data_IF_632201439035
#
_entry.id   IF_632201439035
#
_cell.length_a   1.000
_cell.length_b   1.000
_cell.length_c   1.000
_cell.angle_alpha   90.00
_cell.angle_beta   90.00
_cell.angle_gamma   90.00
#
_symmetry.space_group_name_H-M   'P 1'
#
loop_
_entity.id
_entity.type
_entity.pdbx_description
1 polymer ?
#
# COMPACT_ATOMS: atom_id res chain seq x y z
N UNK A 1 24.06 -12.65 17.23
CA UNK A 1 22.59 -12.36 17.58
C UNK A 1 22.29 -11.15 17.89
N UNK A 2 22.07 -10.09 16.80
CA UNK A 2 21.40 -8.62 17.41
C UNK A 2 20.01 -8.69 17.56
N UNK A 3 20.21 -8.22 19.24
CA UNK A 3 19.29 -8.44 19.57
C UNK A 3 18.06 -7.27 19.32
N UNK A 4 16.95 -7.16 19.51
CA UNK A 4 16.05 -5.84 19.26
C UNK A 4 16.84 -4.56 19.86
N UNK A 5 17.05 -3.79 18.82
CA UNK A 5 17.15 -2.49 18.76
C UNK A 5 16.16 -1.55 19.23
N UNK A 6 15.99 -1.31 20.94
CA UNK A 6 15.66 0.37 21.51
C UNK A 6 15.81 1.53 21.48
N UNK A 7 16.91 1.90 20.57
CA UNK A 7 17.31 3.01 20.64
C UNK A 7 16.35 4.54 20.36
N UNK A 8 15.80 3.60 19.28
CA UNK A 8 14.88 4.38 18.72
C UNK A 8 13.38 4.97 19.83
N UNK A 9 12.73 3.80 20.71
CA UNK A 9 11.73 3.66 21.89
C UNK A 9 12.43 4.99 22.33
N UNK A 10 13.95 4.81 22.87
CA UNK A 10 14.31 5.72 24.26
C UNK A 10 14.76 7.35 23.55
N UNK A 11 14.76 7.63 22.40
CA UNK A 11 14.44 8.62 21.29
C UNK A 11 13.36 9.56 21.29
N UNK A 12 12.59 8.37 21.11
CA UNK A 12 11.32 8.79 20.98
C UNK A 12 10.69 9.14 22.80
N UNK A 13 10.65 8.73 23.60
CA UNK A 13 10.22 8.73 25.10
C UNK A 13 10.97 10.15 25.52
N UNK A 14 12.33 10.64 25.13
CA UNK A 14 13.39 11.24 25.19
C UNK A 14 12.72 12.90 24.95
N UNK A 15 12.42 12.87 23.78
CA UNK A 15 11.58 13.94 22.68
C UNK A 15 10.34 14.04 23.59
N UNK A 16 9.78 12.90 23.69
CA UNK A 16 8.22 13.60 24.48
C UNK A 16 8.35 13.73 25.96
N UNK A 17 9.54 13.69 26.69
CA UNK A 17 9.40 14.28 28.00
C UNK A 17 10.12 16.01 27.69
N UNK A 18 10.49 16.50 26.61
CA UNK A 18 11.24 17.32 25.79
C UNK A 18 9.93 18.15 25.35
N UNK A 19 8.35 17.59 25.71
CA UNK A 19 7.24 18.59 24.96
C UNK A 19 7.67 18.26 23.17
N UNK A 20 8.18 17.19 22.83
CA UNK A 20 7.94 17.31 21.46
C UNK A 20 7.39 16.32 21.01
N UNK A 21 6.32 17.31 20.41
CA UNK A 21 4.53 16.24 20.21
C UNK A 21 5.33 14.82 18.93
N UNK A 22 4.74 13.88 19.12
CA UNK A 22 4.41 12.94 18.46
C UNK A 22 4.23 12.81 17.11
N UNK A 23 4.90 12.81 16.44
CA UNK A 23 4.19 12.97 14.98
C UNK A 23 2.91 12.57 14.57
N UNK A 24 1.97 13.16 14.42
CA UNK A 24 0.61 12.80 14.47
C UNK A 24 0.74 12.00 13.26
N UNK A 25 0.16 10.78 13.18
CA UNK A 25 0.24 9.72 11.99
C UNK A 25 -1.23 10.34 10.98
N UNK A 26 -0.68 10.34 10.04
CA UNK A 26 -1.61 11.53 9.32
C UNK A 26 -2.54 9.90 7.95
N UNK A 27 -3.59 10.04 8.95
CA UNK A 27 -4.60 9.06 8.17
C UNK A 27 -5.15 9.92 7.07
N UNK A 28 -4.59 9.57 5.87
CA UNK A 28 -5.19 9.39 4.34
C UNK A 28 -6.85 9.13 4.21
N UNK A 29 -7.76 9.75 3.95
CA UNK A 29 -8.90 9.02 3.46
C UNK A 29 -8.53 7.71 2.42
N UNK A 30 -9.57 6.42 2.40
CA UNK A 30 -8.97 5.62 1.24
C UNK A 30 -10.04 4.54 1.76
N UNK A 31 -10.34 4.76 0.21
CA UNK A 31 -11.73 3.79 -0.11
C UNK A 31 -10.82 2.24 -0.89
N UNK A 32 -10.83 0.85 0.02
CA UNK A 32 -10.46 0.11 -0.07
C UNK A 32 -11.88 -1.22 -0.69
N UNK A 33 -11.54 -2.29 -1.63
CA UNK A 33 -12.88 -2.53 -1.95
C UNK A 33 -12.04 -3.93 -2.17
N UNK A 34 -12.67 -4.95 -2.21
CA UNK A 34 -12.57 -7.05 -2.85
C UNK A 34 -13.84 -7.12 -3.30
N UNK A 35 -13.89 -8.23 -4.11
CA UNK A 35 -14.96 -8.82 -4.81
C UNK A 35 -14.04 -10.05 -5.64
N UNK A 36 -14.98 -11.40 -5.20
CA UNK A 36 -14.71 -12.82 -4.98
C UNK A 36 -14.74 -13.20 -6.94
N UNK A 37 -14.60 -13.58 -8.13
CA UNK A 37 -14.62 -14.01 -8.96
C UNK A 37 -13.42 -15.38 -9.76
N UNK A 38 -14.05 -16.08 -10.22
CA UNK A 38 -13.39 -17.29 -11.04
C UNK A 38 -12.05 -17.05 -11.57
N UNK A 39 -11.16 -16.97 -10.68
CA UNK A 39 -9.53 -16.96 -11.06
C UNK A 39 -8.30 -16.97 -9.93
N UNK A 40 -7.44 -17.98 -9.85
CA UNK A 40 -7.07 -17.91 -8.48
C UNK A 40 -5.44 -17.63 -8.08
N UNK A 41 -4.52 -18.10 -8.17
CA UNK A 41 -2.98 -17.77 -7.20
C UNK A 41 -2.15 -17.00 -7.08
N UNK A 42 -2.51 -15.73 -6.45
CA UNK A 42 -1.35 -15.20 -5.96
C UNK A 42 -2.10 -14.11 -4.57
N UNK A 43 -1.69 -13.74 -3.59
CA UNK A 43 -1.86 -13.25 -2.23
C UNK A 43 -1.45 -11.89 -2.36
N UNK A 44 -2.98 -11.01 -2.47
CA UNK A 44 -2.23 -9.82 -2.30
C UNK A 44 -2.98 -8.61 -1.31
N UNK A 45 -2.66 -7.71 -0.95
CA UNK A 45 -3.15 -7.04 0.42
C UNK A 45 -3.67 -5.16 -0.02
N UNK A 46 -4.62 -5.39 0.56
CA UNK A 46 -4.69 -3.42 0.36
C UNK A 46 -4.70 -2.83 1.65
N UNK A 47 -4.28 -1.73 1.76
CA UNK A 47 -4.25 -1.27 3.21
C UNK A 47 -5.13 0.08 3.66
N UNK A 48 -5.43 0.08 4.08
CA UNK A 48 -6.71 1.22 4.90
C UNK A 48 -6.06 2.14 6.51
N UNK A 49 -6.21 3.39 7.02
CA UNK A 49 -5.68 3.74 8.21
C UNK A 49 -4.75 4.17 8.10
N UNK A 50 -3.66 4.10 9.26
CA UNK A 50 -2.08 4.51 9.23
C UNK A 50 -1.37 3.94 8.33
N UNK A 51 -1.00 4.85 6.90
CA UNK A 51 -0.35 4.61 6.11
C UNK A 51 1.17 3.56 6.50
N UNK A 52 1.77 4.58 7.86
CA UNK A 52 3.50 3.52 7.67
C UNK A 52 2.72 2.50 8.55
N UNK A 53 1.72 2.04 8.87
CA UNK A 53 1.43 0.62 9.98
C UNK A 53 1.20 -0.46 9.02
N UNK A 54 0.38 0.13 7.96
CA UNK A 54 -0.05 -1.20 6.90
C UNK A 54 1.35 -1.27 5.83
N UNK A 55 2.00 -0.41 5.67
CA UNK A 55 3.63 -0.58 4.80
C UNK A 55 4.48 -1.28 5.40
N UNK A 56 4.60 -1.15 6.85
CA UNK A 56 5.34 -2.09 7.83
C UNK A 56 4.93 -3.54 8.31
N UNK A 57 3.85 -3.48 8.38
CA UNK A 57 2.50 -4.74 8.36
C UNK A 57 2.85 -6.20 7.56
N UNK A 58 2.58 -4.99 6.22
CA UNK A 58 2.59 -5.61 5.00
C UNK A 58 4.02 -6.20 4.36
N UNK A 59 5.01 -5.28 4.57
CA UNK A 59 6.62 -5.80 4.66
C UNK A 59 6.85 -7.00 5.28
N UNK A 60 6.85 -7.37 6.93
CA UNK A 60 6.83 -7.90 7.81
C UNK A 60 6.32 -9.31 7.16
N UNK A 61 5.31 -9.07 7.19
CA UNK A 61 4.75 -10.67 7.05
C UNK A 61 4.58 -10.97 5.66
N UNK A 62 5.02 -10.37 4.52
CA UNK A 62 5.61 -10.75 3.02
C UNK A 62 6.67 -10.77 2.93
N UNK A 63 7.71 -11.04 3.94
CA UNK A 63 9.12 -10.95 4.45
C UNK A 63 9.06 -12.79 5.01
N UNK A 64 8.08 -12.66 5.95
CA UNK A 64 7.76 -14.05 6.77
C UNK A 64 7.07 -15.33 5.44
N UNK A 65 6.03 -14.68 4.67
CA UNK A 65 6.07 -16.14 4.03
C UNK A 65 6.52 -16.25 2.74
N UNK A 66 7.44 -15.51 2.57
CA UNK A 66 8.59 -15.74 1.63
C UNK A 66 9.44 -16.56 2.55
N UNK A 67 10.33 -16.57 3.66
CA UNK A 67 10.87 -17.72 4.16
C UNK A 67 10.13 -18.66 4.48
N UNK A 68 8.48 -18.91 4.82
CA UNK A 68 8.04 -19.73 4.55
C UNK A 68 7.75 -20.43 3.48
N UNK A 69 7.44 -19.77 2.54
CA UNK A 69 7.26 -21.12 1.42
C UNK A 69 8.79 -21.35 0.50
N UNK A 70 10.09 -20.78 0.65
CA UNK A 70 11.10 -21.44 0.74
C UNK A 70 11.51 -22.38 1.80
N UNK A 71 11.13 -22.34 2.77
CA UNK A 71 11.33 -23.52 3.68
C UNK A 71 10.60 -25.07 3.21
N UNK A 72 9.23 -24.51 3.05
CA UNK A 72 8.16 -25.50 2.69
C UNK A 72 8.41 -26.28 1.24
N UNK A 73 9.03 -25.43 0.31
CA UNK A 73 9.33 -25.41 -1.29
C UNK A 73 7.99 -25.71 -1.96
N UNK A 74 6.85 -25.03 -1.30
CA UNK A 74 5.49 -24.77 -1.66
C UNK A 74 4.88 -23.05 -1.72
N UNK A 75 3.85 -23.19 -2.51
CA UNK A 75 3.28 -21.61 -2.59
C UNK A 75 2.76 -21.64 -1.41
N UNK A 76 2.49 -20.32 -0.53
CA UNK A 76 1.74 -20.07 0.29
C UNK A 76 0.22 -20.55 0.42
N UNK A 77 -0.56 -20.59 1.35
CA UNK A 77 -1.92 -20.16 1.58
C UNK A 77 -2.22 -19.00 2.09
N UNK A 78 -3.27 -18.25 1.82
CA UNK A 78 -4.16 -17.52 1.68
C UNK A 78 -4.49 -17.27 3.47
N UNK A 79 -5.40 -18.20 3.98
CA UNK A 79 -5.23 -18.34 5.42
C UNK A 79 -4.22 -18.30 6.31
N UNK A 80 -2.48 -18.70 5.72
CA UNK A 80 -1.23 -18.41 6.25
C UNK A 80 -1.09 -17.20 6.48
N UNK A 81 -1.07 -16.17 5.31
CA UNK A 81 -0.92 -14.69 5.49
C UNK A 81 -2.29 -13.81 6.38
N UNK A 82 -3.23 -14.04 6.83
CA UNK A 82 -4.32 -14.12 7.05
C UNK A 82 -4.16 -14.18 8.43
N UNK A 83 -3.90 -15.43 9.25
CA UNK A 83 -3.53 -15.89 10.52
C UNK A 83 -2.33 -15.01 10.83
N UNK A 84 -1.06 -14.96 10.36
CA UNK A 84 -0.06 -14.15 10.77
C UNK A 84 -0.02 -12.58 10.96
N UNK A 85 -0.98 -12.25 10.16
CA UNK A 85 -1.49 -10.70 9.67
C UNK A 85 -2.23 -10.56 11.55
N UNK A 86 -3.41 -11.39 11.66
CA UNK A 86 -4.26 -11.33 12.79
C UNK A 86 -3.83 -11.86 14.20
N UNK A 87 -2.35 -12.36 14.00
CA UNK A 87 -2.04 -12.72 15.41
C UNK A 87 -1.13 -11.58 15.84
N UNK A 88 -0.48 -10.95 14.12
CA UNK A 88 0.72 -9.94 14.78
C UNK A 88 0.00 -8.41 15.55
N UNK A 89 -1.42 -8.43 14.81
CA UNK A 89 -2.11 -7.08 15.08
C UNK A 89 -2.26 -7.65 16.58
N UNK A 90 -3.54 -8.42 16.79
CA UNK A 90 -3.83 -8.93 18.22
C UNK A 90 -2.98 -8.51 18.79
N UNK A 91 -0.98 -8.82 19.31
CA UNK A 91 -0.73 -8.80 19.74
C UNK A 91 -0.33 -7.37 20.50
N UNK A 92 -0.55 -6.13 19.31
CA UNK A 92 -0.25 -4.95 20.00
C UNK A 92 -1.78 -4.61 20.14
N UNK A 93 -3.16 -4.97 20.28
CA UNK A 93 -4.34 -4.58 20.98
C UNK A 93 -4.92 -3.70 20.46
N UNK A 94 -4.43 -3.57 19.11
CA UNK A 94 -5.30 -2.14 18.14
C UNK A 94 -4.03 -1.10 18.12
N UNK A 95 -2.79 -0.88 18.76
CA UNK A 95 -1.85 -0.15 18.42
C UNK A 95 -1.16 0.28 17.25
N UNK A 96 -1.51 -0.83 16.51
CA UNK A 96 -0.97 -0.66 14.83
C UNK A 96 -2.83 -0.34 14.12
N UNK A 97 -2.47 0.55 13.53
CA UNK A 97 -3.94 1.24 12.81
C UNK A 97 -4.04 0.33 11.39
N UNK A 98 -4.03 -0.49 11.50
CA UNK A 98 -3.17 -1.32 10.08
C UNK A 98 -5.22 -2.09 9.82
N UNK A 99 -5.55 -1.85 8.69
CA UNK A 99 -6.85 -2.06 8.44
C UNK A 99 -6.96 -2.82 6.97
N UNK A 100 -6.63 -3.93 6.71
CA UNK A 100 -6.11 -4.47 5.78
C UNK A 100 -7.11 -5.81 5.11
N UNK A 101 -7.15 -5.53 3.82
CA UNK A 101 -8.17 -6.41 2.73
C UNK A 101 -7.19 -7.48 2.04
N UNK A 102 -7.38 -8.84 2.57
CA UNK A 102 -5.98 -9.68 1.96
C UNK A 102 -7.04 -10.32 1.17
N UNK A 103 -6.77 -10.74 -0.33
CA UNK A 103 -7.66 -11.17 -1.31
C UNK A 103 -6.18 -12.26 -2.17
N UNK A 104 -6.88 -13.28 -2.06
CA UNK A 104 -5.85 -14.46 -2.74
C UNK A 104 -6.42 -15.35 -3.79
N UNK A 105 -5.69 -16.83 -4.25
CA UNK A 105 -6.51 -17.95 -3.99
C UNK A 105 -5.17 -18.47 -4.06
N UNK A 106 -5.65 -20.09 -3.56
CA UNK A 106 -4.79 -21.26 -3.03
C UNK A 106 -5.47 -22.38 -3.95
N UNK A 107 -4.88 -23.37 -3.46
CA UNK A 107 -5.62 -24.97 -4.13
C UNK A 107 -6.84 -25.15 -3.64
N UNK A 108 -7.62 -24.38 -2.28
CA UNK A 108 -8.53 -24.73 -1.78
C UNK A 108 -9.49 -23.90 -2.31
N UNK A 109 -9.04 -22.51 -2.78
CA UNK A 109 -9.85 -21.78 -3.94
C UNK A 109 -9.86 -20.69 -3.72
N UNK A 110 -10.47 -19.70 -4.00
CA UNK A 110 -10.57 -18.15 -3.81
C UNK A 110 -10.97 -17.57 -1.98
N UNK A 111 -9.82 -16.80 -1.67
CA UNK A 111 -9.87 -16.45 0.02
C UNK A 111 -9.60 -15.03 -0.20
N UNK A 112 -10.56 -13.99 -0.11
CA UNK A 112 -11.23 -12.73 0.62
C UNK A 112 -11.09 -12.48 1.94
N UNK A 113 -10.19 -12.12 2.91
CA UNK A 113 -10.92 -11.76 4.29
C UNK A 113 -10.54 -10.42 4.32
N UNK A 114 -11.17 -9.69 5.23
CA UNK A 114 -11.04 -8.16 6.30
C UNK A 114 -9.68 -8.66 7.38
N UNK A 115 -9.13 -7.87 7.57
CA UNK A 115 -7.90 -7.77 8.96
C UNK A 115 -8.47 -6.55 9.13
N UNK A 116 -8.81 -6.79 10.74
CA UNK A 116 -9.09 -5.21 11.48
C UNK A 116 -7.94 -4.83 12.15
N UNK A 117 -7.97 -3.74 13.05
CA UNK A 117 -6.18 -3.16 13.43
C UNK A 117 -6.52 -4.49 15.02
N UNK A 118 -7.66 -4.58 15.31
CA UNK A 118 -7.89 -5.05 16.74
C UNK A 118 -7.36 -7.00 16.17
N UNK A 119 -7.15 -7.57 15.49
CA UNK A 119 -7.34 -8.83 14.52
C UNK A 119 -8.07 -9.61 14.73
N UNK A 120 -10.01 -8.85 14.63
CA UNK A 120 -10.98 -9.52 13.83
C UNK A 120 -10.34 -9.96 12.08
N UNK A 121 -11.18 -10.72 11.94
CA UNK A 121 -11.00 -11.20 10.96
C UNK A 121 -12.11 -11.68 10.00
N UNK A 122 -12.83 -11.50 9.23
CA UNK A 122 -13.75 -11.89 8.36
C UNK A 122 -13.78 -12.37 6.96
N UNK A 123 -14.41 -13.75 6.40
CA UNK A 123 -14.45 -14.22 5.29
C UNK A 123 -15.77 -13.62 4.52
N UNK A 124 -15.87 -13.05 3.58
CA UNK A 124 -16.95 -12.55 2.57
C UNK A 124 -16.60 -12.69 1.11
N UNK A 125 -17.82 -12.50 0.46
CA UNK A 125 -17.75 -12.39 -0.66
C UNK A 125 -17.33 -11.31 -1.82
N UNK A 126 -17.77 -10.26 -0.85
CA UNK A 126 -17.43 -8.68 -1.49
C UNK A 126 -16.82 -7.88 0.07
N UNK A 127 -16.23 -7.58 0.00
CA UNK A 127 -15.70 -6.40 1.30
C UNK A 127 -15.02 -5.19 1.00
N UNK A 128 -15.77 -4.23 1.88
CA UNK A 128 -15.21 -2.43 1.68
C UNK A 128 -14.62 -2.18 3.01
N UNK A 129 -13.32 -0.96 2.89
CA UNK A 129 -12.94 -0.60 4.07
C UNK A 129 -12.31 0.14 3.93
N UNK A 130 -11.93 1.33 4.72
CA UNK A 130 -11.25 3.00 5.00
C UNK A 130 -12.75 4.10 4.97
N UNK A 131 -12.34 5.15 5.08
CA UNK A 131 -13.35 6.32 4.81
C UNK A 131 -14.60 5.92 3.87
N UNK A 132 -14.31 5.85 2.89
CA UNK A 132 -15.24 6.13 1.88
C UNK A 132 -16.15 4.35 1.85
N UNK A 133 -15.84 2.90 2.87
CA UNK A 133 -16.22 2.37 2.78
C UNK A 133 -17.66 2.11 2.77
N UNK A 134 -18.80 3.05 3.15
CA UNK A 134 -20.09 3.34 3.26
C UNK A 134 -20.45 3.28 2.05
N UNK A 135 -20.29 4.16 1.49
CA UNK A 135 -20.44 4.65 0.11
C UNK A 135 -20.20 3.81 -1.08
N UNK A 136 -18.97 3.05 -1.01
CA UNK A 136 -18.45 1.53 -1.84
C UNK A 136 -19.89 0.32 -1.22
N UNK A 137 -20.22 0.17 -0.20
CA UNK A 137 -20.85 -1.15 0.47
C UNK A 137 -22.11 -0.85 -0.35
N UNK A 138 -22.60 0.54 -0.67
CA UNK A 138 -24.28 0.56 -0.77
C UNK A 138 -24.04 0.23 -2.76
N UNK A 139 -23.10 0.20 -3.42
CA UNK A 139 -23.15 -0.13 -5.19
C UNK A 139 -23.47 -1.67 -4.84
N UNK A 140 -22.10 -2.11 -3.61
CA UNK A 140 -21.85 -3.34 -3.31
C UNK A 140 -22.96 -4.68 -3.23
N UNK A 141 -24.27 -3.69 -2.18
CA UNK A 141 -25.44 -4.14 -2.01
C UNK A 141 -26.14 -4.63 -3.20
N UNK A 142 -26.47 -3.04 -3.88
CA UNK A 142 -26.96 -3.28 -4.97
C UNK A 142 -27.25 -3.52 -6.30
N UNK A 143 -25.75 -4.08 -6.74
CA UNK A 143 -25.85 -4.78 -7.86
C UNK A 143 -24.40 -5.96 -7.60
N UNK A 144 -24.21 -6.87 -6.51
CA UNK A 144 -23.43 -7.42 -6.36
C UNK A 144 -24.03 -8.64 -6.67
N UNK A 145 -23.34 -9.69 -7.87
CA UNK A 145 -24.61 -10.93 -7.93
C UNK A 145 -23.52 -12.38 -7.94
N UNK A 146 -23.79 -13.06 -7.26
CA UNK A 146 -23.52 -14.29 -7.28
C UNK A 146 -22.92 -14.79 -8.91
N UNK A 147 -21.09 -15.44 -8.80
CA UNK A 147 -21.02 -16.08 -10.39
C UNK A 147 -20.87 -14.36 -11.02
N UNK A 148 -20.75 -13.89 -11.48
CA UNK A 148 -20.16 -12.87 -12.19
C UNK A 148 -19.00 -13.07 -13.02
N UNK A 149 -19.21 -12.55 -14.16
CA UNK A 149 -17.95 -12.66 -14.72
C UNK A 149 -16.48 -11.54 -14.59
N UNK A 150 -15.51 -11.66 -14.76
CA UNK A 150 -14.22 -10.70 -14.97
C UNK A 150 -14.44 -9.05 -15.00
N UNK A 151 -15.06 -9.14 -16.45
CA UNK A 151 -15.37 -7.39 -17.07
C UNK A 151 -16.51 -7.12 -16.01
N UNK A 152 -17.46 -7.76 -15.68
CA UNK A 152 -18.89 -7.78 -14.49
C UNK A 152 -18.05 -7.10 -12.99
N UNK A 153 -17.22 -8.07 -12.74
CA UNK A 153 -16.51 -7.69 -11.28
C UNK A 153 -15.63 -6.42 -11.41
N UNK A 154 -15.08 -6.31 -12.52
CA UNK A 154 -13.90 -5.12 -12.37
C UNK A 154 -14.76 -4.05 -12.56
N UNK A 155 -15.91 -3.83 -13.46
CA UNK A 155 -16.89 -2.43 -13.42
C UNK A 155 -17.40 -2.22 -12.04
N UNK A 156 -18.13 -3.26 -11.47
CA UNK A 156 -18.85 -3.09 -10.31
C UNK A 156 -17.65 -2.46 -9.43
N UNK A 157 -16.52 -2.95 -9.22
CA UNK A 157 -15.77 -2.81 -8.27
C UNK A 157 -15.13 -1.13 -8.53
N UNK A 158 -14.87 -0.85 -9.65
CA UNK A 158 -14.68 0.38 -10.29
C UNK A 158 -15.79 1.69 -10.07
N UNK A 159 -17.35 1.17 -10.01
CA UNK A 159 -18.26 1.59 -9.78
C UNK A 159 -18.18 2.36 -8.13
N UNK A 160 -18.17 1.07 -7.35
CA UNK A 160 -17.92 1.22 -5.63
C UNK A 160 -17.11 2.08 -5.72
N UNK A 161 -15.47 2.23 -5.88
CA UNK A 161 -14.81 2.81 -5.65
C UNK A 161 -15.45 4.78 -5.94
N UNK A 162 -15.62 4.79 -7.31
CA UNK A 162 -16.19 6.06 -7.55
C UNK A 162 -17.00 6.80 -6.83
N UNK A 163 -17.97 5.74 -6.28
CA UNK A 163 -18.55 6.14 -5.79
C UNK A 163 -18.29 6.39 -4.06
N UNK A 164 -17.11 5.76 -3.52
CA UNK A 164 -15.88 6.55 -2.38
C UNK A 164 -15.43 7.69 -3.02
N UNK A 165 -15.33 8.22 -3.87
CA UNK A 165 -14.49 8.98 -4.99
C UNK A 165 -15.26 10.32 -4.84
N UNK A 166 -16.60 10.17 -4.82
CA UNK A 166 -17.14 11.05 -5.26
C UNK A 166 -18.25 11.78 -3.93
N UNK A 167 -18.02 10.52 -2.67
CA UNK A 167 -19.08 11.14 -1.67
C UNK A 167 -18.57 11.09 -0.72
N UNK A 168 -17.34 10.77 -0.32
CA UNK A 168 -15.85 10.56 0.90
C UNK A 168 -14.89 11.75 0.51
N UNK A 169 -14.74 12.75 0.97
CA UNK A 169 -14.06 14.10 1.19
C UNK A 169 -12.21 13.93 1.09
N UNK A 170 -12.31 12.10 1.96
CA UNK A 170 -10.77 11.74 2.14
C UNK A 170 -10.46 10.59 1.05
N UNK A 171 -11.10 10.26 0.25
CA UNK A 171 -11.16 9.87 -1.37
C UNK A 171 -10.88 10.30 -2.55
N UNK A 172 -9.94 10.26 -2.98
CA UNK A 172 -10.18 10.72 -4.64
C UNK A 172 -8.98 10.59 -5.46
N UNK A 173 -8.90 11.14 -7.01
CA UNK A 173 -7.94 11.05 -7.82
C UNK A 173 -8.11 9.77 -8.32
N UNK A 174 -7.29 8.09 -8.90
CA UNK A 174 -7.78 7.49 -9.72
C UNK A 174 -8.45 6.15 -9.16
N UNK A 175 -8.91 5.29 -10.22
CA UNK A 175 -9.09 4.08 -9.72
C UNK A 175 -8.06 3.09 -10.40
N UNK A 176 -7.49 2.39 -9.42
CA UNK A 176 -6.36 1.17 -9.18
C UNK A 176 -7.42 -0.18 -8.99
N UNK A 177 -7.20 -1.35 -10.15
CA UNK A 177 -8.17 -2.08 -9.90
C UNK A 177 -6.72 -3.45 -10.57
N UNK A 178 -6.82 -4.22 -9.15
CA UNK A 178 -5.78 -5.44 -9.29
C UNK A 178 -6.65 -6.88 -9.46
N UNK A 179 -6.36 -7.28 -10.53
CA UNK A 179 -7.36 -8.71 -11.01
C UNK A 179 -6.22 -9.67 -10.71
N UNK A 180 -7.02 -10.54 -10.06
CA UNK A 180 -6.09 -11.96 -9.48
C UNK A 180 -6.29 -13.58 -9.86
N UNK A 181 -5.58 -13.79 -10.47
CA UNK A 181 -5.76 -15.77 -11.40
C UNK A 181 -4.95 -16.29 -10.86
N UNK A 182 -5.34 -17.43 -11.72
CA UNK A 182 -4.66 -18.93 -11.59
C UNK A 182 -3.20 -18.88 -11.78
N UNK A 183 -2.80 -17.93 -12.22
CA UNK A 183 -1.47 -18.40 -13.16
C UNK A 183 -0.79 -17.27 -12.99
N UNK A 184 -1.41 -15.81 -13.00
CA UNK A 184 -1.37 -14.51 -12.88
C UNK A 184 -2.00 -13.03 -12.03
N UNK A 185 -1.24 -12.34 -11.30
CA UNK A 185 -2.23 -11.14 -11.61
C UNK A 185 -1.96 -9.72 -12.34
N UNK A 186 -2.86 -9.26 -12.77
CA UNK A 186 -2.85 -8.36 -13.93
C UNK A 186 -3.13 -6.74 -12.71
N UNK A 187 -1.94 -5.98 -12.79
CA UNK A 187 -2.24 -4.96 -12.17
C UNK A 187 -2.78 -3.67 -13.02
N UNK A 188 -3.59 -2.96 -13.18
CA UNK A 188 -4.31 -1.72 -13.77
C UNK A 188 -4.31 -0.93 -13.15
N UNK A 189 -3.35 0.31 -13.08
CA UNK A 189 -3.04 1.42 -12.55
C UNK A 189 -3.86 2.42 -13.51
N UNK A 190 -4.33 3.28 -12.31
CA UNK A 190 -4.96 4.65 -13.22
C UNK A 190 -6.60 3.64 -14.14
N UNK A 191 -6.81 2.93 -14.16
CA UNK A 191 -7.77 2.47 -14.93
C UNK A 191 -9.29 3.16 -15.46
N UNK A 192 -9.65 3.95 -14.14
CA UNK A 192 -10.55 4.98 -14.24
C UNK A 192 -9.79 6.10 -13.39
N UNK A 193 -9.65 7.63 -14.53
CA UNK A 193 -9.63 9.01 -13.96
C UNK A 193 -10.71 9.53 -14.20
N UNK A 194 -11.77 9.42 -12.84
CA UNK A 194 -12.62 10.63 -13.10
C UNK A 194 -12.60 12.08 -12.96
N UNK A 195 -11.62 12.21 -12.81
CA UNK A 195 -10.73 13.73 -12.07
C UNK A 195 -9.86 14.40 -12.88
N UNK A 196 -9.83 15.46 -13.57
CA UNK A 196 -8.71 15.77 -14.54
C UNK A 196 -8.08 16.87 -13.91
N UNK A 197 -6.99 17.06 -13.94
CA UNK A 197 -6.39 18.37 -13.57
C UNK A 197 -6.44 19.51 -14.58
N UNK A 198 -6.96 20.14 -14.51
CA UNK A 198 -7.29 21.91 -14.92
C UNK A 198 -6.01 22.48 -15.63
N UNK A 199 -5.92 22.39 -16.85
CA UNK A 199 -4.57 23.41 -16.85
C UNK A 199 -4.50 25.08 -16.21
N UNK A 200 -3.32 24.85 -16.10
CA UNK A 200 -3.12 26.63 -15.05
C UNK A 200 -3.85 27.41 -16.11
N UNK A 201 -4.25 28.11 -15.71
CA UNK A 201 -5.16 30.00 -16.64
C UNK A 201 -3.47 30.77 -16.66
N UNK A 202 -2.80 30.69 -16.03
CA UNK A 202 -1.60 32.01 -15.98
C UNK A 202 -0.15 30.55 -15.42
N UNK A 203 0.92 31.53 -16.11
CA UNK A 203 2.53 30.84 -15.81
C UNK A 203 2.62 31.96 -14.92
N UNK A 204 3.24 30.98 -13.73
CA UNK A 204 3.84 31.78 -12.43
C UNK A 204 5.52 31.50 -12.62
N UNK A 205 5.98 31.56 -13.04
CA UNK A 205 7.53 31.59 -13.68
C UNK A 205 7.90 32.46 -13.18
N UNK A 206 8.30 32.51 -12.49
CA UNK A 206 9.83 34.46 -12.10
C UNK A 206 10.55 34.02 -12.75
N UNK A 207 11.37 35.43 -13.67
CA UNK A 207 12.88 34.92 -13.91
C UNK A 207 13.93 34.55 -12.66
N UNK A 208 14.54 34.10 -12.99
CA UNK A 208 16.29 33.54 -11.82
C UNK A 208 16.79 34.99 -11.38
N UNK A 209 16.67 34.94 -9.96
CA UNK A 209 17.34 36.16 -9.11
C UNK A 209 16.09 36.83 -8.51
N UNK A 210 14.84 36.51 -9.09
CA UNK A 210 14.06 36.93 -8.03
C UNK A 210 13.79 36.88 -6.25
N UNK A 211 14.34 35.65 -6.05
CA UNK A 211 14.25 35.78 -4.74
C UNK A 211 15.85 36.43 -3.96
N UNK A 212 15.27 37.31 -2.82
CA UNK A 212 16.56 37.57 -2.40
C UNK A 212 17.51 36.23 -1.70
N UNK A 213 18.77 36.40 -1.81
CA UNK A 213 19.45 34.93 -1.04
C UNK A 213 20.62 35.52 -0.43
N UNK A 214 20.56 35.37 0.88
CA UNK A 214 21.44 35.63 2.31
C UNK A 214 22.48 35.26 1.82
N UNK A 215 22.79 34.30 2.25
CA UNK A 215 23.88 33.71 1.72
C UNK A 215 23.87 32.60 0.84
N UNK A 216 25.09 32.23 -0.06
CA UNK A 216 25.16 31.19 -1.12
C UNK A 216 26.09 30.02 -1.06
N UNK A 217 26.53 28.68 -0.70
CA UNK A 217 27.96 28.37 -0.47
C UNK A 217 27.65 27.47 -1.62
N UNK A 218 28.35 27.57 -2.62
CA UNK A 218 29.11 27.22 -4.01
C UNK A 218 30.12 25.75 -2.89
N UNK A 219 29.75 24.16 -3.34
CA UNK A 219 30.29 23.16 -2.91
C UNK A 219 30.71 22.34 -3.89
N UNK A 220 31.98 22.75 -4.58
CA UNK A 220 32.45 21.98 -5.85
C UNK A 220 32.57 20.60 -5.51
N UNK A 221 32.88 19.68 -6.75
CA UNK A 221 33.08 18.25 -6.58
C UNK A 221 34.64 18.04 -5.95
N UNK A 222 35.67 19.17 -6.28
CA UNK A 222 36.89 18.96 -6.34
C UNK A 222 37.15 19.38 -4.74
N UNK A 223 36.60 20.19 -4.14
CA UNK A 223 36.33 20.79 -2.83
C UNK A 223 35.94 19.25 -1.56
N UNK A 224 34.87 18.68 -2.07
CA UNK A 224 34.52 17.84 -1.33
C UNK A 224 35.57 16.32 -1.47
N UNK A 225 36.50 16.50 -2.55
CA UNK A 225 37.26 14.73 -2.42
C UNK A 225 38.55 15.62 -1.55
N UNK A 226 38.54 16.38 -0.44
CA UNK A 226 39.53 16.82 0.14
C UNK A 226 39.29 15.89 1.20
N UNK A 227 37.89 16.26 1.56
CA UNK A 227 37.35 15.41 3.06
C UNK A 227 36.78 14.17 3.02
N UNK A 228 36.96 13.76 1.71
CA UNK A 228 35.93 12.34 1.74
C UNK A 228 36.71 11.55 0.61
N UNK A 229 36.90 10.38 0.47
CA UNK A 229 37.43 9.46 -0.11
C UNK A 229 36.64 9.40 -1.03
N UNK A 230 36.40 9.88 -2.32
CA UNK A 230 35.63 9.63 -3.58
C UNK A 230 36.09 8.56 -4.56
N UNK A 231 35.52 7.48 -3.91
CA UNK A 231 35.60 6.29 -4.93
C UNK A 231 34.75 5.94 -5.81
N UNK A 232 35.20 6.73 -7.41
CA UNK A 232 34.21 6.65 -8.35
C UNK A 232 34.49 4.81 -8.95
N UNK A 233 33.04 4.24 -8.66
CA UNK A 233 32.48 2.87 -9.21
C UNK A 233 32.64 3.08 -10.63
N UNK A 234 33.83 2.62 -11.51
CA UNK A 234 33.84 2.44 -12.87
C UNK A 234 32.30 2.15 -13.20
N UNK A 235 31.67 2.46 -14.23
CA UNK A 235 30.93 1.73 -14.68
C UNK A 235 31.41 0.98 -15.48
N UNK A 236 31.59 -0.73 -14.94
CA UNK A 236 32.07 -1.64 -15.53
C UNK A 236 29.98 -1.59 -16.40
N UNK A 237 30.12 -2.05 -17.55
CA UNK A 237 29.24 -2.46 -18.13
C UNK A 237 28.62 -3.69 -17.84
N UNK A 238 28.10 -4.29 -16.41
CA UNK A 238 27.58 -4.87 -16.25
C UNK A 238 26.37 -4.89 -16.77
N UNK A 239 25.56 -5.56 -17.61
CA UNK A 239 24.19 -5.93 -18.27
C UNK A 239 23.76 -6.31 -16.95
N UNK A 240 23.10 -5.44 -16.33
CA UNK A 240 22.50 -4.93 -15.39
C UNK A 240 21.03 -5.58 -16.20
N UNK A 241 20.27 -6.81 -15.61
CA UNK A 241 19.20 -7.76 -16.36
C UNK A 241 18.21 -6.20 -16.13
N UNK A 242 17.77 -6.09 -17.43
CA UNK A 242 16.57 -5.97 -17.54
C UNK A 242 15.77 -5.82 -16.49
N UNK A 243 15.20 -5.00 -16.08
CA UNK A 243 14.22 -5.47 -14.45
C UNK A 243 12.71 -5.45 -16.00
N UNK A 244 12.25 -6.26 -16.41
CA UNK A 244 11.28 -6.21 -17.30
C UNK A 244 9.64 -5.99 -16.61
N UNK A 245 9.28 -4.66 -16.85
CA UNK A 245 8.14 -3.93 -16.58
C UNK A 245 7.02 -4.50 -17.24
N UNK A 246 6.13 -5.50 -16.74
CA UNK A 246 5.59 -6.32 -17.33
C UNK A 246 4.19 -5.33 -17.69
N UNK A 247 3.81 -5.66 -19.50
CA UNK A 247 2.59 -4.33 -19.61
C UNK A 247 1.47 -5.33 -19.72
#
# INVERSE_FOLDING_TARGET
MPGFDFSNHTRNAALHARGVPLPKATSTGTTIVGCIFDGGVVIWCAGAGTAADTEFTTALISSQLELHSLSTGRKPRVVTCMTMLKQHLFRYQGHIGAYLVVAGVDPTGVGLFTVHAHGSTDKLPYVTMGSGSLAAMSVFETQWKSKMTEQEAVTLASNAIQAGIFNDLGSGSNVDVAIITKEKTTLKRGYVKPNERSKKQKSYVFKRGTTAVLNEKIITREEISKYVTVTELGTETTLGEKMDLDV
#
